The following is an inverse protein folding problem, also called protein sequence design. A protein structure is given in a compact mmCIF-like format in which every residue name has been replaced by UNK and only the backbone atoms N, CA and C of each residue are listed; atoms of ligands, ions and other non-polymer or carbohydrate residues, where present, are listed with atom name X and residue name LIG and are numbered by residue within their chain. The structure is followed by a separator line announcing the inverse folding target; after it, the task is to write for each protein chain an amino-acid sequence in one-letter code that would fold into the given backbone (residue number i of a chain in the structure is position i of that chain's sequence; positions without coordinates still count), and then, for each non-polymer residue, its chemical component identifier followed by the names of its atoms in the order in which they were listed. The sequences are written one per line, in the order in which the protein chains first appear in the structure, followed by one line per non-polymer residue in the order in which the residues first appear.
data_IF_132396571517
#
_entry.id   IF_132396571517
#
_cell.length_a   1.000
_cell.length_b   1.000
_cell.length_c   1.000
_cell.angle_alpha   90.00
_cell.angle_beta   90.00
_cell.angle_gamma   90.00
#
_symmetry.space_group_name_H-M   'P 1'
#
loop_
_entity.id
_entity.type
_entity.pdbx_description
1 polymer ?
#
# COMPACT_ATOMS: atom_id res chain seq x y z
N UNK A 1 -31.08 1.57 -20.91
CA UNK A 1 -30.96 2.26 -19.85
C UNK A 1 -32.02 0.84 -19.00
N UNK A 2 -33.47 1.06 -18.74
CA UNK A 2 -34.58 -0.25 -18.38
C UNK A 2 -33.60 -1.07 -18.45
N UNK A 3 -33.49 -1.85 -20.09
CA UNK A 3 -33.33 -3.37 -20.58
C UNK A 3 -32.49 -3.91 -20.03
N UNK A 4 -30.89 -3.31 -20.05
CA UNK A 4 -29.88 -3.69 -19.06
C UNK A 4 -30.13 -3.90 -17.68
N UNK A 5 -31.09 -2.69 -17.08
CA UNK A 5 -31.54 -3.11 -15.47
C UNK A 5 -32.28 -4.51 -14.94
N UNK A 6 -33.18 -4.52 -16.13
CA UNK A 6 -34.35 -5.53 -16.35
C UNK A 6 -33.28 -6.98 -16.68
N UNK A 7 -32.30 -7.21 -17.29
CA UNK A 7 -31.35 -8.42 -17.53
C UNK A 7 -31.15 -8.67 -16.67
N UNK A 8 -30.60 -7.88 -15.77
CA UNK A 8 -29.73 -7.60 -14.60
C UNK A 8 -30.55 -8.82 -14.02
N UNK A 9 -31.60 -7.94 -13.53
CA UNK A 9 -32.49 -8.29 -12.56
C UNK A 9 -32.99 -9.65 -12.81
N UNK A 10 -33.36 -10.13 -14.21
CA UNK A 10 -33.73 -11.59 -14.34
C UNK A 10 -32.66 -12.90 -14.39
N UNK A 11 -31.35 -12.40 -14.61
CA UNK A 11 -30.16 -13.17 -14.34
C UNK A 11 -30.18 -13.27 -12.94
N UNK A 12 -30.32 -12.13 -11.96
CA UNK A 12 -30.56 -12.41 -10.39
C UNK A 12 -31.53 -13.53 -10.10
N UNK A 13 -32.46 -13.41 -10.74
CA UNK A 13 -33.82 -14.31 -10.73
C UNK A 13 -33.47 -15.90 -11.03
N UNK A 14 -32.58 -15.88 -11.68
CA UNK A 14 -32.25 -17.29 -12.60
C UNK A 14 -30.67 -17.91 -12.02
N UNK A 15 -30.53 -16.74 -10.74
CA UNK A 15 -29.08 -17.47 -10.01
C UNK A 15 -27.83 -17.23 -10.86
N UNK A 16 -27.97 -16.49 -11.90
CA UNK A 16 -26.77 -15.94 -12.78
C UNK A 16 -26.08 -14.68 -12.50
N UNK A 17 -25.31 -14.60 -10.74
CA UNK A 17 -25.11 -13.87 -10.47
C UNK A 17 -23.90 -12.80 -10.98
N UNK A 18 -23.05 -13.71 -11.39
CA UNK A 18 -21.87 -12.60 -12.05
C UNK A 18 -22.70 -12.08 -13.34
N UNK A 19 -23.39 -12.41 -14.38
CA UNK A 19 -23.84 -12.19 -15.15
C UNK A 19 -24.74 -10.75 -14.85
N UNK A 20 -25.58 -11.05 -14.03
CA UNK A 20 -25.99 -10.14 -13.61
C UNK A 20 -25.23 -8.75 -12.81
N UNK A 21 -24.45 -8.73 -12.40
CA UNK A 21 -23.55 -7.74 -11.99
C UNK A 21 -22.68 -7.45 -13.38
N UNK A 22 -22.14 -8.24 -13.92
CA UNK A 22 -21.79 -7.23 -15.27
C UNK A 22 -22.74 -6.32 -15.79
N UNK A 23 -23.92 -6.46 -15.66
CA UNK A 23 -25.35 -5.69 -16.92
C UNK A 23 -25.51 -4.80 -15.86
N UNK A 24 -25.82 -4.89 -14.35
CA UNK A 24 -25.63 -3.68 -13.47
C UNK A 24 -24.65 -2.69 -13.52
N UNK A 25 -23.36 -3.34 -14.18
CA UNK A 25 -22.27 -2.48 -14.30
C UNK A 25 -22.21 -1.33 -15.86
N UNK A 26 -22.76 -1.98 -16.63
CA UNK A 26 -22.72 -1.80 -17.91
C UNK A 26 -23.94 -1.07 -17.92
N UNK A 27 -25.12 -0.87 -17.15
CA UNK A 27 -26.21 0.00 -16.77
C UNK A 27 -25.65 1.08 -16.30
N UNK A 28 -24.67 0.98 -15.38
CA UNK A 28 -24.42 2.38 -14.60
C UNK A 28 -23.16 3.38 -15.40
N UNK A 29 -22.48 2.09 -16.18
CA UNK A 29 -21.60 3.44 -17.05
C UNK A 29 -22.42 4.05 -18.17
N UNK A 30 -23.68 3.40 -18.55
CA UNK A 30 -24.41 4.19 -19.55
C UNK A 30 -25.59 5.48 -18.74
N UNK A 31 -25.57 5.22 -17.25
CA UNK A 31 -26.66 5.88 -16.54
C UNK A 31 -25.73 6.07 -15.33
N UNK A 32 -25.24 6.62 -14.83
CA UNK A 32 -24.71 6.88 -13.14
C UNK A 32 -25.81 6.89 -12.11
N UNK A 33 -26.54 5.59 -12.33
CA UNK A 33 -27.53 5.63 -11.33
C UNK A 33 -27.22 4.64 -9.74
N UNK A 34 -26.93 5.41 -8.22
CA UNK A 34 -26.05 4.56 -7.58
C UNK A 34 -26.73 3.18 -7.36
N UNK A 35 -28.02 3.12 -7.15
CA UNK A 35 -28.91 2.02 -7.35
C UNK A 35 -28.55 0.68 -7.77
N UNK A 36 -27.89 1.07 -9.03
CA UNK A 36 -26.81 0.13 -10.07
C UNK A 36 -25.37 -0.15 -9.38
N UNK A 37 -24.79 0.51 -8.63
CA UNK A 37 -24.05 -0.19 -7.90
C UNK A 37 -24.18 -1.32 -6.71
N UNK A 38 -25.17 -0.47 -5.81
CA UNK A 38 -25.93 -1.16 -4.90
C UNK A 38 -26.23 -2.53 -5.35
N UNK A 39 -27.08 -2.54 -6.15
CA UNK A 39 -27.38 -4.03 -6.95
C UNK A 39 -25.78 -4.99 -7.64
N UNK A 40 -25.30 -4.01 -8.14
CA UNK A 40 -23.90 -4.53 -8.61
C UNK A 40 -23.24 -5.22 -7.59
N UNK A 41 -23.03 -4.70 -6.10
CA UNK A 41 -22.69 -5.27 -5.03
C UNK A 41 -23.06 -6.11 -4.40
N UNK A 42 -24.51 -6.31 -4.45
CA UNK A 42 -25.16 -7.70 -4.05
C UNK A 42 -25.25 -8.69 -4.92
N UNK A 43 -25.16 -8.46 -6.19
CA UNK A 43 -24.88 -9.38 -7.36
C UNK A 43 -23.48 -10.10 -7.05
N UNK A 44 -22.44 -9.73 -7.08
CA UNK A 44 -21.24 -9.93 -6.24
C UNK A 44 -21.10 -10.64 -5.28
N UNK A 45 -21.32 -10.37 -4.47
CA UNK A 45 -21.70 -10.95 -3.24
C UNK A 45 -22.19 -12.23 -2.99
N UNK A 46 -23.72 -12.20 -3.74
CA UNK A 46 -23.83 -13.37 -3.86
C UNK A 46 -22.95 -14.03 -4.97
N UNK A 47 -22.36 -13.74 -5.60
CA UNK A 47 -21.57 -14.82 -6.67
C UNK A 47 -20.40 -15.43 -5.61
N UNK A 48 -19.97 -14.63 -4.44
CA UNK A 48 -19.09 -15.38 -3.75
C UNK A 48 -17.53 -14.71 -4.10
N UNK A 49 -17.96 -13.51 -4.96
CA UNK A 49 -16.56 -13.11 -5.50
C UNK A 49 -16.52 -11.55 -4.52
N UNK A 50 -15.71 -11.78 -3.37
CA UNK A 50 -15.86 -10.78 -2.63
C UNK A 50 -14.54 -9.24 -3.04
N UNK A 51 -13.86 -9.66 -3.75
CA UNK A 51 -12.23 -8.55 -4.56
C UNK A 51 -13.69 -7.72 -5.25
N UNK A 52 -14.59 -8.12 -6.19
CA UNK A 52 -15.88 -7.34 -6.78
C UNK A 52 -16.38 -6.67 -6.36
N UNK A 53 -17.27 -7.81 -5.41
CA UNK A 53 -18.30 -6.53 -4.24
C UNK A 53 -17.81 -5.60 -3.56
N UNK A 54 -16.40 -5.34 -2.78
CA UNK A 54 -15.91 -4.25 -2.22
C UNK A 54 -16.23 -3.73 -2.75
N UNK A 55 -15.36 -3.17 -3.79
CA UNK A 55 -15.60 -1.92 -4.95
C UNK A 55 -16.95 -0.92 -5.38
N UNK A 56 -18.02 -2.15 -5.66
CA UNK A 56 -19.16 -1.59 -6.05
C UNK A 56 -19.80 -0.83 -4.73
N UNK A 57 -19.32 -1.85 -3.35
CA UNK A 57 -19.81 -1.26 -2.33
C UNK A 57 -19.21 0.39 -2.17
N UNK A 58 -17.85 0.54 -2.27
CA UNK A 58 -17.45 1.58 -1.74
C UNK A 58 -18.02 2.36 -2.69
N UNK A 59 -18.02 1.97 -4.14
CA UNK A 59 -18.64 3.37 -5.04
C UNK A 59 -20.22 3.78 -4.94
N UNK A 60 -20.90 3.32 -4.61
CA UNK A 60 -22.14 2.91 -3.97
C UNK A 60 -22.19 4.13 -2.15
N UNK A 61 -21.25 4.07 -1.49
CA UNK A 61 -21.07 4.38 -0.22
C UNK A 61 -21.13 5.93 -0.65
N UNK A 62 -19.87 6.18 -1.81
CA UNK A 62 -19.40 7.61 -2.56
C UNK A 62 -20.58 8.48 -2.86
N UNK A 63 -21.29 7.73 -3.86
CA UNK A 63 -22.82 8.28 -4.42
C UNK A 63 -23.35 9.36 -3.78
N UNK A 64 -23.40 9.72 -2.19
CA UNK A 64 -24.11 10.75 -1.56
C UNK A 64 -25.33 10.59 -1.55
N UNK A 65 -26.46 9.30 -2.02
CA UNK A 65 -27.48 8.95 -2.15
C UNK A 65 -28.04 7.70 -0.72
N UNK A 66 -27.11 7.60 0.11
CA UNK A 66 -27.09 6.43 0.92
C UNK A 66 -28.08 7.00 1.94
N UNK A 67 -28.83 5.83 2.26
CA UNK A 67 -29.40 5.82 3.88
C UNK A 67 -28.65 5.67 4.72
N UNK A 68 -28.97 6.02 5.94
CA UNK A 68 -28.55 4.77 7.15
C UNK A 68 -29.03 2.91 7.25
N UNK A 69 -29.72 2.97 6.72
CA UNK A 69 -30.29 1.14 6.04
C UNK A 69 -29.00 0.99 5.34
N UNK A 70 -28.90 1.71 3.83
CA UNK A 70 -28.18 1.25 3.31
C UNK A 70 -26.64 1.08 3.69
N UNK A 71 -26.29 1.93 4.63
CA UNK A 71 -24.77 1.94 5.10
C UNK A 71 -25.08 0.48 5.92
N UNK A 72 -25.51 -0.24 6.38
CA UNK A 72 -26.07 -1.12 7.34
C UNK A 72 -25.71 -2.04 6.87
N UNK A 73 -26.33 -2.24 5.18
CA UNK A 73 -26.35 -3.55 4.45
C UNK A 73 -25.17 -3.38 3.90
N UNK A 74 -24.57 -2.48 3.31
CA UNK A 74 -22.58 -2.43 3.07
C UNK A 74 -21.94 -2.81 3.78
N UNK A 75 -22.23 -2.66 5.23
CA UNK A 75 -20.75 -2.71 6.30
C UNK A 75 -21.49 -4.39 6.45
N UNK A 76 -22.50 -5.01 6.37
CA UNK A 76 -22.56 -6.19 6.73
C UNK A 76 -22.01 -6.95 5.01
N UNK A 77 -22.03 -6.21 3.92
CA UNK A 77 -21.02 -7.24 2.95
C UNK A 77 -19.28 -6.99 2.91
N UNK A 78 -19.34 -5.66 3.84
CA UNK A 78 -18.06 -5.82 3.69
C UNK A 78 -17.41 -6.60 4.53
N UNK A 79 -17.95 -6.54 5.83
CA UNK A 79 -17.54 -7.56 7.04
C UNK A 79 -17.12 -8.56 6.40
N UNK A 80 -18.52 -9.75 5.69
CA UNK A 80 -18.24 -10.67 5.42
C UNK A 80 -17.15 -11.06 4.62
N UNK A 81 -17.36 -10.07 3.16
CA UNK A 81 -15.85 -9.85 2.64
C UNK A 81 -14.67 -9.93 2.87
N UNK A 82 -14.40 -9.09 4.16
CA UNK A 82 -13.35 -8.63 4.42
C UNK A 82 -12.84 -10.35 5.30
N UNK A 83 -13.11 -10.54 6.20
CA UNK A 83 -12.96 -11.96 7.00
C UNK A 83 -12.88 -13.00 5.88
N UNK A 84 -13.27 -13.49 4.94
CA UNK A 84 -13.42 -14.27 3.76
C UNK A 84 -11.86 -14.42 3.30
N UNK A 85 -11.87 -12.81 2.57
CA UNK A 85 -10.85 -12.57 2.03
C UNK A 85 -8.95 -12.78 3.41
N UNK A 86 -9.48 -11.88 4.34
CA UNK A 86 -8.59 -12.13 5.39
C UNK A 86 -8.21 -13.79 5.51
N UNK A 87 -8.65 -14.33 5.66
CA UNK A 87 -8.64 -16.16 5.84
C UNK A 87 -7.69 -16.57 4.29
N UNK A 88 -8.43 -16.22 3.25
CA UNK A 88 -7.68 -16.34 1.44
C UNK A 88 -6.13 -16.10 1.96
N UNK A 89 -6.06 -14.82 2.58
CA UNK A 89 -4.50 -14.51 2.38
C UNK A 89 -3.62 -14.93 3.47
N UNK A 90 -4.51 -15.35 4.99
CA UNK A 90 -3.52 -16.08 5.56
C UNK A 90 -3.21 -17.48 5.52
N UNK A 91 -4.81 -18.29 4.10
CA UNK A 91 -3.50 -19.35 3.15
C UNK A 91 -2.54 -19.03 2.43
N UNK A 92 -2.70 -18.05 2.41
CA UNK A 92 -1.31 -17.62 1.11
C UNK A 92 -0.04 -17.48 1.87
N UNK A 93 -0.07 -17.62 3.17
CA UNK A 93 0.95 -16.47 4.23
C UNK A 93 1.50 -15.18 3.23
N UNK A 94 0.26 -14.73 3.34
CA UNK A 94 0.64 -13.29 3.10
C UNK A 94 0.27 -12.49 4.12
N UNK A 95 0.53 -12.41 5.17
CA UNK A 95 0.13 -11.56 6.58
C UNK A 95 0.20 -10.13 6.59
N UNK A 96 0.87 -9.71 5.76
CA UNK A 96 0.35 -8.26 5.67
C UNK A 96 -0.87 -7.79 4.90
N UNK A 97 -1.36 -8.40 4.00
CA UNK A 97 -2.93 -8.76 3.26
C UNK A 97 -4.39 -8.80 4.30
N UNK A 98 -4.04 -10.06 5.40
CA UNK A 98 -4.32 -10.52 6.30
C UNK A 98 -4.73 -9.57 7.27
N UNK A 99 -3.88 -8.90 7.76
CA UNK A 99 -3.52 -7.36 8.50
C UNK A 99 -4.43 -6.35 8.31
N UNK A 100 -4.17 -6.08 7.09
CA UNK A 100 -4.61 -4.82 6.24
C UNK A 100 -6.31 -5.07 6.61
N UNK A 101 -6.61 -6.09 6.01
CA UNK A 101 -8.23 -6.36 5.74
C UNK A 101 -8.86 -6.64 7.28
N UNK A 102 -8.01 -7.03 8.49
CA UNK A 102 -8.40 -7.09 9.87
C UNK A 102 -8.69 -5.83 10.18
N UNK A 103 -7.86 -5.36 10.22
CA UNK A 103 -7.89 -3.35 10.71
C UNK A 103 -8.88 -2.95 9.66
N UNK A 104 -8.80 -2.98 8.86
CA UNK A 104 -10.26 -1.92 7.85
C UNK A 104 -11.20 -2.88 8.35
N UNK A 105 -11.91 -4.18 8.99
CA UNK A 105 -13.01 -4.79 9.65
C UNK A 105 -13.24 -4.42 10.42
N UNK A 106 -12.31 -3.81 11.96
CA UNK A 106 -12.33 -3.47 12.82
C UNK A 106 -13.24 -2.24 13.12
N UNK A 107 -13.27 -1.34 12.14
CA UNK A 107 -13.90 -0.02 11.53
C UNK A 107 -15.19 -0.28 11.56
N UNK A 108 -15.54 -1.16 11.18
CA UNK A 108 -16.87 -1.72 10.78
C UNK A 108 -18.19 -1.99 11.94
N UNK A 109 -19.34 -1.45 11.89
CA UNK A 109 -20.09 -2.44 12.84
C UNK A 109 -20.49 -3.68 12.31
N UNK A 110 -20.42 -4.71 13.14
CA UNK A 110 -20.28 -6.23 13.42
C UNK A 110 -21.20 -6.75 14.48
N UNK A 111 -21.65 -7.76 14.38
CA UNK A 111 -22.25 -8.73 15.19
C UNK A 111 -21.26 -9.80 15.82
N UNK A 112 -21.48 -9.96 17.49
CA UNK A 112 -21.11 -10.73 18.36
C UNK A 112 -20.31 -12.00 17.66
N UNK A 113 -21.00 -12.68 16.84
CA UNK A 113 -20.63 -13.98 15.70
C UNK A 113 -19.51 -13.41 14.87
N UNK A 114 -19.66 -12.20 13.95
CA UNK A 114 -18.28 -11.66 13.51
C UNK A 114 -17.48 -11.16 14.18
N UNK A 115 -17.56 -10.93 14.93
CA UNK A 115 -16.30 -10.06 15.91
C UNK A 115 -15.63 -11.15 16.34
N UNK A 116 -16.34 -12.38 17.29
CA UNK A 116 -15.49 -13.99 17.13
C UNK A 116 -14.56 -14.72 16.13
N UNK A 117 -15.03 -14.33 14.68
CA UNK A 117 -14.48 -14.81 13.78
C UNK A 117 -13.14 -13.42 13.26
N UNK A 118 -13.59 -12.85 13.90
CA UNK A 118 -12.03 -11.49 13.51
C UNK A 118 -11.13 -11.84 13.93
N UNK A 119 -11.84 -12.17 15.50
CA UNK A 119 -10.55 -12.63 16.93
C UNK A 119 -10.18 -13.59 16.25
N UNK A 120 -10.31 -14.42 16.11
CA UNK A 120 -9.88 -15.81 15.76
C UNK A 120 -8.59 -15.71 14.63
N UNK A 121 -8.93 -14.99 13.61
CA UNK A 121 -8.23 -14.70 12.33
C UNK A 121 -6.84 -13.82 13.18
N UNK A 122 -7.13 -12.80 14.19
CA UNK A 122 -5.83 -12.31 14.47
C UNK A 122 -5.14 -13.11 15.63
N UNK A 123 -5.50 -13.86 16.30
CA UNK A 123 -4.50 -15.10 16.95
C UNK A 123 -3.74 -15.99 15.83
N UNK A 124 -4.81 -16.45 14.62
CA UNK A 124 -4.20 -17.14 13.77
C UNK A 124 -3.07 -16.67 13.05
N UNK A 125 -3.14 -15.33 12.56
CA UNK A 125 -2.10 -13.87 12.22
C UNK A 125 -0.88 -14.08 13.03
N UNK A 126 -1.29 -13.61 14.48
CA UNK A 126 0.02 -13.45 15.82
C UNK A 126 0.43 -14.96 16.13
N UNK A 127 0.02 -16.23 15.57
CA UNK A 127 0.62 -17.74 15.92
C UNK A 127 1.27 -17.51 14.28
N UNK A 128 1.25 -17.21 13.46
CA UNK A 128 2.06 -17.16 12.38
C UNK A 128 3.44 -16.13 11.95
N UNK A 129 2.50 -15.37 12.53
CA UNK A 129 4.37 -13.81 12.50
C UNK A 129 5.73 -14.65 13.16
N UNK A 130 6.50 -14.50 12.30
CA UNK A 130 7.80 -14.68 13.11
C UNK A 130 8.22 -14.15 14.04
N UNK A 131 8.38 -15.13 15.06
CA UNK A 131 8.34 -14.41 16.42
C UNK A 131 10.09 -13.92 16.35
N UNK A 132 10.53 -12.33 16.34
CA UNK A 132 11.61 -12.03 16.12
C UNK A 132 12.81 -12.83 16.97
N UNK A 133 13.52 -13.19 16.35
CA UNK A 133 14.78 -13.64 16.70
C UNK A 133 15.25 -13.15 17.62
N UNK A 134 15.34 -12.96 19.14
CA UNK A 134 16.08 -12.39 20.07
C UNK A 134 17.16 -12.48 20.07
N UNK A 135 17.97 -11.52 18.63
CA UNK A 135 19.45 -11.46 18.66
C UNK A 135 19.63 -11.42 20.26
N UNK A 136 20.65 -11.83 20.71
CA UNK A 136 21.18 -11.65 22.16
C UNK A 136 22.03 -10.59 22.70
N UNK A 137 20.75 -9.88 23.13
CA UNK A 137 21.16 -8.30 23.81
C UNK A 137 22.75 -8.46 23.90
N UNK A 138 23.51 -6.99 23.14
CA UNK A 138 24.70 -7.52 23.59
C UNK A 138 24.96 -6.74 24.49
N UNK A 139 26.12 -7.28 25.83
CA UNK A 139 25.47 -6.69 26.78
C UNK A 139 26.03 -4.70 26.64
N UNK A 140 24.94 -4.15 27.49
CA UNK A 140 25.04 -2.46 27.48
C UNK A 140 26.58 -2.24 27.82
N UNK A 141 27.21 -1.42 26.38
CA UNK A 141 28.52 -0.95 26.50
C UNK A 141 28.75 0.14 27.43
N UNK A 142 29.78 0.21 28.19
CA UNK A 142 29.83 1.14 29.86
C UNK A 142 29.85 2.49 28.99
N UNK A 143 29.26 3.30 29.85
CA UNK A 143 28.71 4.57 29.65
C UNK A 143 29.78 5.97 29.14
N UNK A 144 30.41 5.19 28.09
CA UNK A 144 31.53 6.62 27.22
C UNK A 144 30.80 6.56 26.02
N UNK A 145 30.13 7.82 25.43
CA UNK A 145 29.60 7.86 24.32
C UNK A 145 30.82 7.63 23.19
N UNK A 146 30.72 6.59 22.61
CA UNK A 146 32.34 6.20 21.82
C UNK A 146 31.86 7.07 20.64
N UNK A 147 33.26 7.60 20.26
CA UNK A 147 32.97 8.57 18.81
C UNK A 147 32.59 7.79 17.92
N UNK A 148 32.73 6.28 18.21
CA UNK A 148 32.07 5.48 16.90
C UNK A 148 30.53 5.23 16.94
N UNK A 149 30.02 5.31 18.22
CA UNK A 149 28.39 5.50 18.38
C UNK A 149 27.92 6.87 17.24
N UNK A 150 28.87 8.20 17.04
CA UNK A 150 28.29 9.59 16.36
C UNK A 150 28.91 8.92 14.80
N UNK A 151 29.75 8.14 14.59
CA UNK A 151 29.99 8.07 13.09
C UNK A 151 28.88 7.04 12.68
N UNK A 152 28.76 5.98 13.65
CA UNK A 152 27.42 5.26 12.81
C UNK A 152 25.69 5.90 12.70
N UNK A 153 25.68 6.68 13.97
CA UNK A 153 24.38 7.36 13.95
C UNK A 153 24.66 7.99 12.51
N UNK A 154 25.50 9.18 12.42
CA UNK A 154 25.85 9.93 10.98
C UNK A 154 25.50 9.17 9.54
N UNK A 155 26.22 7.70 9.77
CA UNK A 155 26.15 6.89 8.49
C UNK A 155 24.66 6.23 8.29
N UNK A 156 24.12 5.72 9.52
CA UNK A 156 22.83 5.27 9.33
C UNK A 156 21.38 6.27 9.22
N UNK A 157 21.60 7.47 9.68
CA UNK A 157 20.68 8.48 9.34
C UNK A 157 20.84 9.01 7.81
N UNK A 158 22.24 9.02 7.16
CA UNK A 158 22.59 9.72 5.91
C UNK A 158 21.87 8.25 4.42
N UNK A 159 21.90 6.94 5.19
CA UNK A 159 21.34 5.57 4.64
C UNK A 159 19.56 5.90 4.49
N UNK A 160 19.39 6.26 5.77
CA UNK A 160 17.35 6.18 5.37
C UNK A 160 17.24 7.65 4.64
N UNK A 161 18.34 8.85 4.97
CA UNK A 161 17.79 9.84 4.06
C UNK A 161 17.58 9.34 2.85
N UNK A 162 19.21 9.23 1.91
CA UNK A 162 19.02 8.62 1.05
C UNK A 162 18.02 7.39 0.18
N UNK A 163 17.47 6.23 1.21
CA UNK A 163 16.77 5.42 1.01
C UNK A 163 15.34 5.94 0.60
N UNK A 164 14.75 6.81 1.93
CA UNK A 164 13.56 7.64 1.60
C UNK A 164 13.29 8.76 0.85
N UNK A 165 14.73 9.27 -0.01
CA UNK A 165 14.57 10.37 -1.62
C UNK A 165 14.67 9.34 -2.96
N UNK A 166 14.78 7.93 -2.78
CA UNK A 166 14.68 7.08 -3.89
C UNK A 166 13.26 6.65 -3.87
N UNK A 167 12.70 6.42 -2.78
CA UNK A 167 10.98 5.77 -2.82
C UNK A 167 10.23 7.17 -3.10
N UNK A 168 11.07 8.53 -2.53
CA UNK A 168 9.64 9.72 -2.83
C UNK A 168 9.78 10.12 -4.28
N UNK A 169 10.94 9.94 -5.12
CA UNK A 169 11.52 9.68 -6.59
C UNK A 169 10.33 8.96 -7.16
N UNK A 170 10.48 7.64 -7.03
CA UNK A 170 10.05 6.94 -7.71
C UNK A 170 8.64 6.73 -8.18
N UNK A 171 7.65 7.55 -7.12
CA UNK A 171 6.64 7.98 -6.62
C UNK A 171 6.26 8.99 -7.26
N UNK A 172 7.18 10.33 -7.64
CA UNK A 172 6.87 11.01 -8.01
C UNK A 172 7.17 11.43 -9.65
N UNK A 173 8.07 9.76 -10.39
CA UNK A 173 7.96 9.41 -11.60
C UNK A 173 6.61 8.72 -11.66
N UNK A 174 5.83 8.36 -11.04
CA UNK A 174 5.08 6.96 -11.24
C UNK A 174 3.82 8.28 -11.67
N UNK A 175 3.54 9.10 -10.82
CA UNK A 175 2.62 10.38 -11.23
C UNK A 175 2.64 11.19 -12.14
N UNK A 176 4.14 11.30 -12.68
CA UNK A 176 4.30 12.30 -13.90
C UNK A 176 4.01 11.05 -14.81
N UNK A 177 3.93 9.81 -14.97
CA UNK A 177 3.56 8.92 -15.80
C UNK A 177 2.01 8.84 -15.75
N UNK A 178 1.58 9.12 -15.26
CA UNK A 178 -0.17 9.36 -14.87
C UNK A 178 -0.30 10.47 -16.02
N UNK A 179 0.28 11.67 -15.35
CA UNK A 179 -0.27 12.82 -16.64
C UNK A 179 0.20 12.89 -17.70
N UNK A 180 1.42 12.14 -18.50
CA UNK A 180 1.46 11.50 -19.46
C UNK A 180 0.39 10.25 -20.18
N UNK A 181 0.09 9.75 -19.60
CA UNK A 181 -1.06 9.02 -20.23
C UNK A 181 -2.56 9.67 -20.34
N UNK A 182 -2.57 10.40 -19.19
CA UNK A 182 -4.15 11.67 -19.26
C UNK A 182 -3.92 12.52 -20.71
N UNK A 183 -2.69 13.20 -20.65
CA UNK A 183 -2.47 14.31 -21.97
C UNK A 183 -2.67 13.18 -23.24
N UNK A 184 -1.74 12.51 -23.25
CA UNK A 184 -2.29 11.80 -24.59
C UNK A 184 -3.47 10.37 -24.90
N UNK A 185 -4.04 10.33 -23.66
CA UNK A 185 -5.82 10.19 -24.16
C UNK A 185 -6.48 10.85 -25.06
N UNK A 186 -7.24 10.31 -25.85
CA UNK A 186 -8.35 10.94 -26.76
C UNK A 186 -9.64 10.76 -26.20
N UNK A 187 -9.71 10.14 -25.00
CA UNK A 187 -11.06 9.77 -24.34
C UNK A 187 -11.68 10.71 -24.18
N UNK A 188 -13.46 10.85 -24.41
CA UNK A 188 -14.12 12.02 -24.27
C UNK A 188 -13.96 12.39 -22.58
N UNK A 189 -13.86 13.32 -22.18
CA UNK A 189 -13.64 14.03 -21.24
C UNK A 189 -12.07 13.34 -20.57
N UNK A 190 -11.09 13.42 -21.46
CA UNK A 190 -9.55 13.04 -20.96
C UNK A 190 -9.06 14.59 -20.56
N UNK A 191 -9.04 15.95 -21.45
CA UNK A 191 -8.54 17.05 -21.19
C UNK A 191 -9.38 17.60 -19.50
N UNK A 192 -10.74 17.14 -19.59
CA UNK A 192 -10.94 17.62 -17.77
C UNK A 192 -10.51 17.22 -16.75
N UNK A 193 -10.17 15.61 -16.70
CA UNK A 193 -9.67 14.74 -15.90
C UNK A 193 -7.86 14.98 -15.76
N UNK A 194 -7.62 15.64 -17.27
CA UNK A 194 -5.99 16.03 -16.98
C UNK A 194 -6.16 17.30 -16.10
N UNK A 195 -7.14 18.44 -16.63
CA UNK A 195 -6.86 19.74 -15.99
C UNK A 195 -7.01 19.32 -14.20
N UNK A 196 -8.01 18.56 -13.78
CA UNK A 196 -8.52 18.00 -12.38
C UNK A 196 -6.81 18.15 -11.39
N UNK A 197 -6.63 16.63 -12.60
CA UNK A 197 -5.36 15.60 -12.30
C UNK A 197 -4.07 16.89 -11.94
N UNK A 198 -3.81 18.05 -13.26
CA UNK A 198 -2.51 18.48 -12.73
C UNK A 198 -2.80 19.27 -11.86
N UNK A 199 -3.88 20.09 -11.19
CA UNK A 199 -4.03 21.16 -10.31
C UNK A 199 -3.72 19.95 -8.68
N UNK A 200 -4.16 19.03 -9.18
CA UNK A 200 -4.06 18.34 -7.20
C UNK A 200 -2.47 18.13 -7.49
N UNK A 201 -1.35 17.92 -8.52
CA UNK A 201 -0.03 17.83 -8.24
C UNK A 201 0.27 18.67 -8.40
N UNK A 202 0.45 20.00 -8.91
CA UNK A 202 1.49 21.19 -9.10
C UNK A 202 2.06 21.44 -7.41
N UNK A 203 1.10 21.03 -6.55
CA UNK A 203 2.03 21.67 -5.18
C UNK A 203 2.74 20.30 -4.77
N UNK A 204 2.73 18.91 -5.00
CA UNK A 204 3.33 18.05 -4.53
C UNK A 204 4.50 18.02 -5.59
N UNK A 205 4.45 18.29 -7.00
CA UNK A 205 5.33 18.17 -7.56
C UNK A 205 6.40 18.96 -7.42
N UNK A 206 6.29 20.69 -7.23
CA UNK A 206 6.78 21.96 -6.69
C UNK A 206 7.68 21.32 -5.67
N UNK A 207 6.77 20.68 -4.34
CA UNK A 207 7.89 20.62 -3.26
C UNK A 207 8.96 19.30 -3.69
N UNK A 208 8.73 18.25 -4.79
CA UNK A 208 9.41 17.17 -5.14
C UNK A 208 10.85 17.64 -5.85
N UNK A 209 10.82 18.66 -6.65
CA UNK A 209 11.37 19.27 -7.20
C UNK A 209 12.29 19.59 -6.58
N UNK A 210 12.39 20.31 -4.98
CA UNK A 210 13.57 20.70 -4.43
C UNK A 210 13.53 19.84 -3.22
N UNK A 211 12.67 19.15 -3.03
CA UNK A 211 12.82 18.40 -1.33
C UNK A 211 14.08 17.32 -1.97
N UNK A 212 13.72 16.03 -3.64
CA UNK A 212 14.72 15.26 -3.53
C UNK A 212 15.74 15.55 -3.45
N UNK A 213 16.72 16.22 -4.63
CA UNK A 213 18.08 16.75 -4.30
C UNK A 213 18.23 17.17 -3.06
N UNK A 214 17.83 18.13 -2.06
CA UNK A 214 18.21 18.72 -0.96
C UNK A 214 18.42 16.89 0.03
N UNK A 215 17.18 15.77 -0.44
CA UNK A 215 17.70 14.76 0.80
C UNK A 215 18.72 13.91 0.28
N UNK A 216 18.85 14.25 -1.78
CA UNK A 216 20.27 12.79 -1.76
C UNK A 216 21.68 13.66 -1.66
N UNK A 217 21.45 14.92 -1.62
CA UNK A 217 22.76 15.89 -0.90
C UNK A 217 22.81 15.93 0.58
N UNK A 218 21.99 15.76 1.57
CA UNK A 218 22.16 15.95 2.97
C UNK A 218 22.37 14.40 3.29
N UNK A 219 21.82 13.49 2.15
CA UNK A 219 21.94 12.02 2.68
C UNK A 219 23.35 11.21 2.60
N UNK A 220 23.79 12.18 1.27
CA UNK A 220 25.06 11.78 0.84
C UNK A 220 26.51 12.32 1.75
N UNK A 221 26.31 13.71 2.18
CA UNK A 221 26.95 14.63 3.12
C UNK A 221 26.86 13.94 4.09
N UNK A 222 25.88 13.18 4.70
CA UNK A 222 25.79 12.56 6.34
C UNK A 222 26.59 10.89 6.43
N UNK A 223 26.21 10.07 5.12
CA UNK A 223 26.68 9.16 5.15
C UNK A 223 28.52 9.03 4.64
N UNK A 224 29.16 10.24 4.02
CA UNK A 224 30.24 10.26 3.93
C UNK A 224 31.11 10.55 5.19
N UNK A 225 30.41 11.90 5.46
CA UNK A 225 30.95 12.59 7.12
C UNK A 225 30.56 11.62 8.08
N UNK A 226 29.85 10.24 8.03
CA UNK A 226 30.32 9.07 9.17
C UNK A 226 31.08 8.03 8.64
N UNK A 227 31.06 8.39 7.29
CA UNK A 227 32.28 6.96 6.99
C UNK A 227 33.97 7.88 7.35
N UNK A 228 33.90 8.62 6.54
CA UNK A 228 35.18 9.72 6.95
C UNK A 228 35.20 9.82 8.44
N UNK A 229 34.31 9.98 9.50
CA UNK A 229 34.58 10.29 11.01
C UNK A 229 35.09 8.67 11.48
N UNK A 230 34.34 7.61 10.98
CA UNK A 230 35.09 5.99 11.03
C UNK A 230 36.14 5.84 11.05
N UNK A 231 37.14 6.56 9.71
CA UNK A 231 38.15 6.22 8.81
C UNK A 231 39.20 7.02 10.16
N UNK A 232 39.18 7.84 10.39
CA UNK A 232 39.78 9.24 10.76
C UNK A 232 40.31 8.21 12.68
N UNK A 233 39.21 7.79 13.06
CA UNK A 233 38.98 7.21 14.14
C UNK A 233 40.02 5.48 14.71
N UNK A 234 39.98 5.33 13.56
CA UNK A 234 40.74 3.62 13.14
C UNK A 234 42.28 4.18 13.46
N UNK A 235 43.06 5.09 13.96
CA UNK A 235 44.21 5.52 13.81
C UNK A 235 45.18 4.55 15.07
N UNK A 236 46.11 3.90 14.32
CA UNK A 236 47.52 3.72 14.38
C UNK A 236 47.81 1.92 15.09
N UNK A 237 46.78 1.35 15.67
CA UNK A 237 46.57 -0.17 16.43
C UNK A 237 45.58 -0.98 15.70
N UNK A 238 45.04 -0.57 15.08
CA UNK A 238 44.08 -1.49 14.55
C UNK A 238 44.16 -1.61 13.01
N UNK A 239 44.10 -3.47 12.60
CA UNK A 239 44.15 -3.51 11.76
C UNK A 239 42.79 -2.82 10.06
N UNK A 240 44.10 -1.94 9.21
CA UNK A 240 43.13 -1.26 8.25
C UNK A 240 42.02 -2.03 7.85
N UNK A 241 40.43 -1.07 8.36
CA UNK A 241 39.57 -1.95 7.77
C UNK A 241 39.09 -1.55 6.39
N UNK A 242 39.42 -2.67 5.15
CA UNK A 242 39.33 -2.92 4.02
C UNK A 242 37.50 -2.48 3.47
N UNK A 243 37.31 -1.60 3.53
CA UNK A 243 36.02 -1.87 2.82
C UNK A 243 35.75 -1.79 1.40
N UNK A 244 35.32 -3.09 0.48
CA UNK A 244 35.17 -3.13 -0.97
C UNK A 244 33.98 -3.13 -1.43
N UNK A 245 33.53 -1.80 -2.31
CA UNK A 245 31.96 -2.31 -3.00
C UNK A 245 32.08 -2.62 -4.26
N UNK A 246 31.27 -3.92 -4.40
CA UNK A 246 30.92 -4.52 -5.65
C UNK A 246 29.65 -4.19 -6.29
N UNK A 247 29.69 -3.91 -7.42
CA UNK A 247 28.66 -3.47 -7.87
C UNK A 247 27.72 -4.99 -8.00
N UNK A 248 26.44 -5.14 -7.80
CA UNK A 248 25.99 -6.47 -7.59
C UNK A 248 24.04 -6.36 -9.02
N UNK A 249 24.23 -6.68 -9.74
CA UNK A 249 23.27 -6.37 -10.91
C UNK A 249 22.52 -8.23 -10.70
N UNK A 250 21.52 -7.81 -10.52
CA UNK A 250 20.52 -9.13 -10.87
C UNK A 250 19.38 -8.98 -11.79
N UNK A 251 18.77 -9.76 -12.41
CA UNK A 251 17.92 -9.84 -13.47
C UNK A 251 16.83 -9.01 -13.34
N UNK A 252 16.43 -8.83 -12.10
CA UNK A 252 15.64 -7.65 -11.48
C UNK A 252 15.76 -6.85 -10.75
N UNK A 253 17.28 -6.27 -10.22
CA UNK A 253 17.59 -5.00 -9.14
C UNK A 253 19.05 -4.64 -9.84
N UNK A 254 18.88 -3.83 -9.37
CA UNK A 254 20.52 -3.26 -9.38
C UNK A 254 20.76 -2.33 -8.02
N UNK A 255 22.12 -3.23 -7.81
CA UNK A 255 22.07 -2.85 -6.29
C UNK A 255 24.27 -2.90 -6.13
N UNK A 256 24.12 -3.17 -4.74
CA UNK A 256 26.10 -2.62 -4.71
C UNK A 256 26.28 -3.75 -3.19
N UNK A 257 27.03 -4.53 -3.34
CA UNK A 257 27.47 -5.32 -1.81
C UNK A 257 28.49 -4.50 -1.60
N UNK A 258 28.92 -4.25 -0.36
CA UNK A 258 29.41 -3.58 0.83
C UNK A 258 30.51 -4.65 1.41
N UNK A 259 31.24 -5.21 0.79
CA UNK A 259 32.28 -6.24 1.95
C UNK A 259 33.38 -5.67 2.64
N UNK A 260 33.19 -5.81 3.99
CA UNK A 260 34.22 -5.02 4.98
C UNK A 260 35.01 -5.93 5.68
N UNK A 261 36.03 -6.29 5.63
CA UNK A 261 36.93 -7.11 6.32
C UNK A 261 37.61 -5.98 7.59
N UNK A 262 37.25 -6.78 8.90
CA UNK A 262 38.29 -6.19 10.23
C UNK A 262 39.18 -7.20 10.06
#
# INVERSE_FOLDING_TARGET
MLELSDEGTEAIIDGRFEEAAAKFREAYQAFPDPVLLKNEMIAWYRAGYCIKAIPAAAGYLQSGEVTDSDRRDVNKVQVVCNIQLAEEALADNNLEAAESLIQETQKLEMTDEQHAQLVALQDHLEEQRPKPELEPVPAPPSPGVSKQMIGWGLTGSGAVMLTGAIVYHIVALDRQSELYALRDSRAPGAEQAFKLRQAELTDPQRRARWMVPTLYTLGAALTAGGVYFLLIESGEDQPAIQARLFPAVSGSSAGARLHISF
#
